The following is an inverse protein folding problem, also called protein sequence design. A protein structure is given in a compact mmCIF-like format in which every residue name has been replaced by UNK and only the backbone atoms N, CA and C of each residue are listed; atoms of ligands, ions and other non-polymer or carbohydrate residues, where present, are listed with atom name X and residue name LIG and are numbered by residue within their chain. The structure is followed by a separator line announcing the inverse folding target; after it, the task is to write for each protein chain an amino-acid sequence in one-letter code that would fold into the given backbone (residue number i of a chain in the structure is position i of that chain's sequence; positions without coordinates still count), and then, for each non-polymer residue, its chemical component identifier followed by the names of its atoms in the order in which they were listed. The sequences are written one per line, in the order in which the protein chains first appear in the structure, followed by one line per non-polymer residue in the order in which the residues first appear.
data_IF_472952834342
#
_entry.id   IF_472952834342
#
_cell.length_a   1.000
_cell.length_b   1.000
_cell.length_c   1.000
_cell.angle_alpha   90.00
_cell.angle_beta   90.00
_cell.angle_gamma   90.00
#
_symmetry.space_group_name_H-M   'P 1'
#
loop_
_entity.id
_entity.type
_entity.pdbx_description
1 polymer ?
#
# COMPACT_ATOMS: atom_id res chain seq x y z
N UNK A 1 8.58 -3.86 -14.32
CA UNK A 1 9.56 -4.96 -14.25
C UNK A 1 9.10 -5.75 -12.87
N UNK A 2 8.47 -4.80 -11.87
CA UNK A 2 7.93 -5.38 -10.66
C UNK A 2 6.12 -5.73 -10.40
N UNK A 3 6.44 -6.85 -9.60
CA UNK A 3 4.46 -6.76 -9.36
C UNK A 3 4.55 -6.74 -7.99
N UNK A 4 3.44 -6.15 -7.12
CA UNK A 4 3.43 -6.32 -5.62
C UNK A 4 2.24 -7.51 -5.81
N UNK A 5 2.19 -8.44 -5.10
CA UNK A 5 0.28 -9.48 -5.04
C UNK A 5 0.38 -9.35 -3.60
N UNK A 6 -0.76 -8.54 -3.09
CA UNK A 6 -1.58 -8.57 -1.93
C UNK A 6 -2.71 -9.53 -1.94
N UNK A 7 -2.69 -10.20 -0.39
CA UNK A 7 -4.22 -11.00 -0.74
C UNK A 7 -4.17 -11.31 0.55
N UNK A 8 -5.80 -11.48 1.23
CA UNK A 8 -5.98 -11.99 2.81
C UNK A 8 -5.41 -13.31 2.91
N UNK A 9 -4.63 -13.19 4.47
CA UNK A 9 -3.88 -14.44 4.63
C UNK A 9 -4.37 -15.69 5.06
N UNK A 10 -5.42 -16.31 4.62
CA UNK A 10 -6.34 -17.76 4.34
C UNK A 10 -5.82 -18.43 3.63
N UNK A 11 -5.34 -17.46 2.25
CA UNK A 11 -5.08 -17.88 1.32
C UNK A 11 -3.46 -17.89 0.79
N UNK A 12 -2.77 -17.42 1.74
CA UNK A 12 -0.86 -17.40 1.47
C UNK A 12 -0.03 -18.67 0.65
N UNK A 13 -0.34 -19.93 1.63
CA UNK A 13 0.51 -20.57 0.74
C UNK A 13 -0.02 -21.03 -0.67
N UNK A 14 -1.36 -21.31 -0.80
CA UNK A 14 -1.92 -21.57 -2.30
C UNK A 14 -2.12 -20.81 -3.24
N UNK A 15 -1.85 -19.10 -2.86
CA UNK A 15 -1.70 -18.15 -4.00
C UNK A 15 0.05 -18.15 -4.45
N UNK A 16 0.58 -18.36 -3.03
CA UNK A 16 2.24 -18.25 -3.50
C UNK A 16 2.63 -19.61 -4.10
N UNK A 17 2.53 -20.88 -3.76
CA UNK A 17 2.70 -22.22 -4.66
C UNK A 17 1.95 -21.80 -6.29
N UNK A 18 0.83 -21.22 -6.06
CA UNK A 18 0.80 -21.25 -7.61
C UNK A 18 1.42 -19.99 -8.16
N UNK A 19 1.25 -19.24 -7.77
CA UNK A 19 2.46 -18.37 -8.62
C UNK A 19 4.06 -18.33 -8.63
N UNK A 20 4.77 -19.17 -8.16
CA UNK A 20 5.56 -19.53 -7.89
C UNK A 20 5.63 -20.58 -9.14
N UNK A 21 4.73 -21.76 -8.67
CA UNK A 21 4.41 -22.85 -10.16
C UNK A 21 4.66 -22.28 -11.71
N UNK A 22 3.54 -21.15 -11.40
CA UNK A 22 3.23 -20.45 -13.24
C UNK A 22 4.62 -19.86 -13.64
N UNK A 23 5.73 -18.73 -12.71
CA UNK A 23 6.54 -18.30 -13.00
C UNK A 23 7.66 -19.10 -12.89
N UNK A 24 8.01 -20.26 -12.61
CA UNK A 24 9.24 -21.14 -12.74
C UNK A 24 9.44 -21.25 -14.19
N UNK A 25 8.25 -21.62 -14.78
CA UNK A 25 7.70 -21.93 -16.06
C UNK A 25 8.85 -21.15 -17.53
N UNK A 26 8.97 -19.71 -16.68
CA UNK A 26 9.37 -18.91 -16.74
C UNK A 26 10.76 -18.43 -17.02
N UNK A 27 11.96 -18.49 -17.52
CA UNK A 27 13.40 -18.15 -17.35
C UNK A 27 13.78 -16.98 -16.82
N UNK A 28 12.46 -15.64 -16.53
CA UNK A 28 12.70 -14.19 -16.50
C UNK A 28 12.05 -14.09 -15.38
N UNK A 29 11.44 -14.81 -14.68
CA UNK A 29 10.76 -14.34 -13.64
C UNK A 29 11.18 -15.17 -12.17
N UNK A 30 10.66 -14.15 -11.38
CA UNK A 30 10.84 -15.20 -9.48
C UNK A 30 9.86 -14.38 -8.80
N UNK A 31 9.39 -14.99 -7.89
CA UNK A 31 9.00 -14.92 -6.72
C UNK A 31 9.07 -14.73 -5.62
N UNK A 32 8.93 -13.66 -4.57
CA UNK A 32 9.44 -13.71 -3.54
C UNK A 32 8.31 -13.69 -2.33
N UNK A 33 8.08 -13.93 -1.29
CA UNK A 33 7.58 -13.52 -0.14
C UNK A 33 8.26 -12.55 0.25
N UNK A 34 7.48 -11.42 0.81
CA UNK A 34 8.01 -10.11 1.47
C UNK A 34 6.62 -10.04 2.37
N UNK A 35 6.10 -10.78 2.87
CA UNK A 35 5.27 -10.35 3.49
C UNK A 35 5.64 -10.18 4.93
N UNK A 36 6.46 -10.38 5.91
CA UNK A 36 7.02 -9.82 7.06
C UNK A 36 8.15 -8.66 6.92
N UNK A 37 8.08 -7.80 5.50
CA UNK A 37 8.88 -6.60 5.13
C UNK A 37 7.93 -5.58 5.42
N UNK A 38 6.27 -5.82 5.34
CA UNK A 38 5.31 -4.77 4.65
C UNK A 38 4.39 -4.64 5.70
N UNK A 39 3.96 -3.96 6.13
CA UNK A 39 2.52 -3.35 6.84
C UNK A 39 1.42 -3.13 6.02
N UNK A 40 0.38 -3.26 6.22
CA UNK A 40 -1.09 -2.73 5.37
C UNK A 40 -1.74 -2.03 6.22
N UNK A 41 -1.49 -0.52 6.17
CA UNK A 41 -2.35 -0.03 6.91
C UNK A 41 -4.01 0.31 6.19
N UNK A 42 -5.03 0.42 6.71
CA UNK A 42 -6.43 0.95 5.63
C UNK A 42 -7.07 2.12 6.36
N UNK A 43 -6.73 3.16 5.17
CA UNK A 43 -7.21 4.30 5.59
C UNK A 43 -9.15 4.51 5.20
N UNK A 44 -9.73 4.91 5.87
CA UNK A 44 -11.12 4.79 5.68
C UNK A 44 -11.52 6.31 5.88
N UNK A 45 -12.25 6.97 5.24
CA UNK A 45 -13.10 8.41 5.42
C UNK A 45 -13.14 9.40 4.72
N UNK A 46 -13.79 10.49 5.07
CA UNK A 46 -13.66 11.57 3.68
C UNK A 46 -12.44 12.63 3.85
N UNK A 47 -11.73 12.81 4.66
CA UNK A 47 -10.73 13.42 5.44
C UNK A 47 -9.03 12.90 4.67
N UNK A 48 -9.10 11.34 4.37
CA UNK A 48 -7.71 11.14 4.40
C UNK A 48 -6.78 11.39 2.80
N UNK A 49 -7.32 12.07 2.39
CA UNK A 49 -6.95 12.91 1.45
C UNK A 49 -6.23 14.31 1.98
N UNK A 50 -7.08 15.11 3.09
CA UNK A 50 -6.76 16.14 3.54
C UNK A 50 -5.44 16.06 4.80
N UNK A 51 -5.02 14.49 5.46
CA UNK A 51 -4.56 13.51 5.92
C UNK A 51 -3.18 13.51 5.08
N UNK A 52 -2.75 13.00 4.12
CA UNK A 52 -2.09 12.42 3.77
C UNK A 52 -1.40 13.73 2.73
N UNK A 53 -1.85 14.68 2.26
CA UNK A 53 -1.56 16.07 1.64
C UNK A 53 -0.60 16.43 2.42
N UNK A 54 -0.92 17.04 4.01
CA UNK A 54 0.24 17.56 4.36
C UNK A 54 1.35 17.08 4.59
N UNK A 55 1.46 15.38 4.86
CA UNK A 55 3.13 15.25 3.95
C UNK A 55 3.16 14.42 3.08
N UNK A 56 2.39 14.70 1.79
CA UNK A 56 2.61 14.08 0.49
C UNK A 56 2.06 14.69 -0.65
N UNK A 57 3.01 14.87 -1.64
CA UNK A 57 2.89 15.79 -2.75
C UNK A 57 2.36 15.42 -3.61
N UNK A 58 2.19 14.04 -4.12
CA UNK A 58 1.13 13.28 -4.60
C UNK A 58 0.01 14.14 -5.21
N UNK A 59 -0.32 13.76 -6.23
CA UNK A 59 -1.42 14.62 -6.94
C UNK A 59 -2.89 13.45 -6.68
N UNK A 60 -3.70 13.58 -5.79
CA UNK A 60 -5.16 12.43 -5.46
C UNK A 60 -6.37 13.46 -6.35
N UNK A 61 -5.93 13.70 -6.80
CA UNK A 61 -7.10 14.33 -7.92
C UNK A 61 -7.63 12.77 -8.70
N UNK A 62 -6.88 12.25 -9.26
CA UNK A 62 -6.49 10.89 -10.08
C UNK A 62 -7.36 9.66 -9.04
N UNK A 63 -7.19 9.93 -7.73
CA UNK A 63 -8.12 8.46 -6.71
C UNK A 63 -9.29 9.03 -6.69
N UNK A 64 -9.39 10.38 -6.26
CA UNK A 64 -11.04 10.85 -6.60
C UNK A 64 -11.94 10.25 -8.07
N UNK A 65 -10.63 10.16 -8.96
CA UNK A 65 -11.98 9.77 -10.33
C UNK A 65 -12.44 8.58 -10.91
N UNK A 66 -11.14 7.48 -10.06
CA UNK A 66 -10.99 6.32 -10.87
C UNK A 66 -10.55 5.54 -9.32
N UNK A 67 -11.55 4.11 -9.41
CA UNK A 67 -11.15 3.18 -8.22
C UNK A 67 -9.93 2.10 -8.55
N UNK A 68 -9.42 1.70 -7.90
CA UNK A 68 -7.76 0.66 -8.16
C UNK A 68 -6.86 1.01 -8.36
N UNK A 69 -6.64 2.34 -8.72
CA UNK A 69 -5.29 3.05 -9.00
C UNK A 69 -4.17 2.83 -7.69
N UNK A 70 -3.34 2.32 -8.23
CA UNK A 70 -1.86 2.46 -7.24
C UNK A 70 -0.76 3.21 -7.63
N UNK A 71 0.07 3.80 -6.25
CA UNK A 71 1.12 4.23 -7.03
C UNK A 71 2.31 4.36 -5.55
N UNK A 72 3.80 4.48 -5.94
CA UNK A 72 4.61 4.67 -5.24
C UNK A 72 4.83 6.29 -4.73
N UNK A 73 5.48 6.80 -3.43
CA UNK A 73 5.11 7.60 -2.83
C UNK A 73 6.08 8.19 -2.04
N UNK A 74 5.97 9.39 -1.36
CA UNK A 74 6.71 9.11 -0.12
C UNK A 74 5.45 10.16 0.77
N UNK A 75 5.15 9.78 2.44
CA UNK A 75 4.48 10.41 3.34
C UNK A 75 5.25 10.68 4.28
N UNK A 76 5.32 11.86 4.53
CA UNK A 76 5.87 12.26 6.22
C UNK A 76 7.64 11.34 6.22
N UNK A 77 7.95 11.80 4.41
CA UNK A 77 9.66 11.03 4.48
C UNK A 77 10.04 9.74 4.22
N UNK A 78 8.93 9.11 4.22
CA UNK A 78 8.73 7.38 4.56
C UNK A 78 8.71 6.95 3.36
N UNK A 79 8.91 5.82 2.48
CA UNK A 79 8.33 5.77 1.16
C UNK A 79 7.19 4.55 1.14
N UNK A 80 6.13 4.75 0.45
CA UNK A 80 5.02 3.91 0.76
C UNK A 80 4.32 3.92 -0.45
N UNK A 81 3.57 2.43 -0.44
CA UNK A 81 2.62 2.41 -1.36
C UNK A 81 1.56 2.52 -1.15
N UNK A 82 0.37 3.25 -2.40
CA UNK A 82 -0.84 3.81 -1.92
C UNK A 82 -1.60 3.19 -3.26
N UNK A 83 -3.02 2.30 -2.84
CA UNK A 83 -3.58 1.58 -3.55
C UNK A 83 -5.06 2.23 -3.04
N UNK A 84 -5.97 2.60 -3.92
CA UNK A 84 -7.04 2.91 -3.72
C UNK A 84 -8.01 1.97 -3.42
N UNK A 85 -8.73 1.61 -2.94
CA UNK A 85 -9.89 0.19 -3.48
C UNK A 85 -11.17 1.39 -3.77
N UNK A 86 -11.58 2.40 -3.01
CA UNK A 86 -12.57 3.09 -3.57
C UNK A 86 -11.85 4.47 -2.99
N UNK A 87 -12.71 5.69 -3.33
CA UNK A 87 -12.35 7.14 -3.28
C UNK A 87 -11.87 7.11 -2.06
N UNK A 88 -12.51 6.89 -1.07
CA UNK A 88 -12.08 7.02 0.59
C UNK A 88 -11.93 5.52 1.48
N UNK A 89 -11.32 4.99 0.45
CA UNK A 89 -11.15 3.57 1.32
C UNK A 89 -9.38 3.33 0.43
N UNK A 90 -8.40 3.62 1.18
CA UNK A 90 -6.88 3.67 1.07
C UNK A 90 -6.34 2.50 1.18
N UNK A 91 -5.81 1.07 1.24
CA UNK A 91 -4.83 0.47 1.49
C UNK A 91 -2.98 0.95 1.55
N UNK A 92 -2.73 1.72 2.58
CA UNK A 92 -1.31 2.12 2.57
C UNK A 92 -0.07 1.20 2.70
N UNK A 93 0.29 0.72 2.32
CA UNK A 93 1.72 -0.14 2.41
C UNK A 93 3.30 0.35 2.64
N UNK A 94 3.47 0.07 4.23
CA UNK A 94 5.08 0.86 4.70
C UNK A 94 5.67 -0.25 4.72
N UNK A 95 6.56 -0.12 4.89
CA UNK A 95 7.85 -1.37 5.32
C UNK A 95 7.69 -1.46 7.03
N UNK A 96 7.98 -2.30 7.76
CA UNK A 96 7.39 -2.93 8.77
C UNK A 96 8.47 -2.08 9.76
N UNK A 97 9.44 -1.65 10.12
CA UNK A 97 10.47 -0.54 10.63
C UNK A 97 9.86 0.58 11.05
N UNK A 98 8.91 1.31 9.85
CA UNK A 98 8.58 2.90 9.86
C UNK A 98 7.26 2.67 9.95
N UNK A 99 6.67 1.59 10.02
CA UNK A 99 5.05 1.30 10.40
C UNK A 99 4.66 2.18 11.49
N UNK A 100 5.20 2.15 13.24
CA UNK A 100 4.86 2.63 13.90
C UNK A 100 4.94 4.25 14.24
N UNK A 101 6.14 4.46 13.46
CA UNK A 101 6.36 6.34 13.48
C UNK A 101 5.36 6.86 12.30
N UNK A 102 5.30 6.09 11.00
CA UNK A 102 4.16 6.52 9.73
C UNK A 102 2.50 6.58 11.05
N UNK A 103 2.33 5.43 11.63
CA UNK A 103 0.65 5.24 12.44
C UNK A 103 1.03 6.45 13.03
N UNK A 104 1.74 6.65 14.11
CA UNK A 104 2.07 7.95 14.70
C UNK A 104 1.42 9.26 14.42
N UNK A 105 2.20 9.58 12.87
CA UNK A 105 2.11 10.81 12.18
C UNK A 105 0.58 10.79 11.90
N UNK A 106 0.11 9.76 11.47
CA UNK A 106 -1.05 9.63 10.85
C UNK A 106 -2.22 10.13 11.95
N UNK A 107 -1.98 9.46 13.20
CA UNK A 107 -2.66 9.87 13.92
C UNK A 107 -2.55 11.54 14.45
N UNK A 108 -1.76 12.01 14.77
CA UNK A 108 -1.20 13.64 14.76
C UNK A 108 -1.83 14.05 13.87
N UNK A 109 -1.80 13.79 12.61
CA UNK A 109 -2.18 14.68 11.11
C UNK A 109 -3.56 14.71 11.50
N UNK A 110 -4.65 13.61 11.98
CA UNK A 110 -6.22 13.86 12.10
C UNK A 110 -6.47 14.99 12.61
N UNK A 111 -6.05 14.85 13.78
CA UNK A 111 -6.56 15.84 14.95
C UNK A 111 -6.71 17.50 14.16
N UNK A 112 -5.73 17.55 13.23
CA UNK A 112 -5.49 19.08 12.73
C UNK A 112 -6.20 19.25 11.25
N UNK A 113 -7.06 18.10 11.08
CA UNK A 113 -8.30 18.14 10.04
C UNK A 113 -9.45 17.93 10.34
#
# INVERSE_FOLDING_TARGET
DEWMVYFKNDDEKVIFNKLYSEISKVNYGSVTDISDQWICINLKGSKIYDILSTGCSFNFDQFLKTDGLATQTIVNHIDVILHNKNTYNINLFVRRSFSEHLCLWLNDSAKFV
#
